data_IF_221487272563
#
_entry.id   IF_221487272563
#
_cell.length_a   1.000
_cell.length_b   1.000
_cell.length_c   1.000
_cell.angle_alpha   90.00
_cell.angle_beta   90.00
_cell.angle_gamma   90.00
#
_symmetry.space_group_name_H-M   'P 1'
#
loop_
_entity.id
_entity.type
_entity.pdbx_description
1 polymer ?
#
# COMPACT_ATOMS: atom_id res chain seq x y z
N UNK A 1 19.55 -13.63 6.53
CA UNK A 1 18.36 -12.87 7.05
C UNK A 1 17.99 -12.24 5.89
N UNK A 2 16.59 -12.04 5.66
CA UNK A 2 15.69 -11.30 4.60
C UNK A 2 14.98 -10.62 4.58
N UNK A 3 15.22 -9.34 3.88
CA UNK A 3 14.20 -8.20 3.98
C UNK A 3 13.70 -7.81 2.79
N UNK A 4 11.84 -7.60 3.47
CA UNK A 4 11.09 -7.65 1.81
C UNK A 4 10.54 -5.68 1.81
N UNK A 5 10.87 -5.75 0.50
CA UNK A 5 11.06 -4.35 0.51
C UNK A 5 9.73 -3.67 -0.41
N UNK A 6 8.67 -3.17 0.42
CA UNK A 6 7.57 -3.01 -0.73
C UNK A 6 7.77 -1.05 -1.25
N UNK A 7 7.04 -1.32 -2.58
CA UNK A 7 6.65 0.40 -2.72
C UNK A 7 5.01 -0.11 -2.49
N UNK A 8 5.20 1.53 -1.51
CA UNK A 8 3.52 1.80 -1.11
C UNK A 8 3.03 2.68 -1.63
N UNK A 9 3.56 3.63 -2.55
CA UNK A 9 2.12 4.35 -3.24
C UNK A 9 2.00 3.61 -4.42
N UNK A 10 3.55 2.50 -5.17
CA UNK A 10 2.64 1.57 -6.43
C UNK A 10 1.55 0.51 -5.49
N UNK A 11 1.21 0.03 -4.35
CA UNK A 11 0.56 -0.81 -3.98
C UNK A 11 -0.42 -0.61 -3.20
N UNK A 12 -0.58 0.89 -3.10
CA UNK A 12 -1.81 1.30 -2.34
C UNK A 12 -2.78 1.84 -3.86
N UNK A 13 -1.88 2.31 -5.34
CA UNK A 13 -2.56 2.58 -6.59
C UNK A 13 -3.45 1.36 -6.70
N UNK A 14 -2.36 0.11 -6.58
CA UNK A 14 -2.58 -1.13 -7.58
C UNK A 14 -3.82 -1.27 -6.49
N UNK A 15 -4.09 -1.44 -5.00
CA UNK A 15 -5.02 -1.90 -4.03
C UNK A 15 -6.27 -0.86 -5.14
N UNK A 16 -6.60 0.13 -4.97
CA UNK A 16 -7.37 1.00 -4.93
C UNK A 16 -8.40 1.08 -6.63
N UNK A 17 -7.58 1.06 -7.64
CA UNK A 17 -8.00 0.47 -8.96
C UNK A 17 -8.03 -1.34 -9.24
N UNK A 18 -7.56 -1.77 -8.36
CA UNK A 18 -7.71 -3.08 -9.09
C UNK A 18 -8.34 -4.26 -7.74
N UNK A 19 -8.48 -3.65 -6.68
CA UNK A 19 -9.89 -4.27 -5.75
C UNK A 19 -11.06 -4.16 -5.91
N UNK A 20 -12.21 -4.77 -5.07
CA UNK A 20 -13.22 -4.60 -5.02
C UNK A 20 -13.18 -3.30 -4.10
N UNK A 21 -14.06 -1.86 -4.73
CA UNK A 21 -14.30 -0.46 -3.73
C UNK A 21 -14.81 -1.42 -2.38
N UNK A 22 -14.91 -0.78 -1.14
CA UNK A 22 -15.27 -0.66 0.16
C UNK A 22 -14.98 0.47 0.55
N UNK A 23 -16.32 0.63 1.69
CA UNK A 23 -16.24 1.97 2.44
C UNK A 23 -16.73 1.64 3.63
N UNK A 24 -15.76 2.69 4.46
CA UNK A 24 -16.21 2.13 5.98
C UNK A 24 -17.47 2.74 6.35
N UNK A 25 -17.71 2.66 7.25
CA UNK A 25 -19.32 3.06 8.01
C UNK A 25 -19.91 4.28 7.86
N UNK A 26 -18.94 5.24 8.24
CA UNK A 26 -18.81 6.67 7.46
C UNK A 26 -19.13 7.00 5.99
N UNK A 27 -18.87 6.33 5.28
CA UNK A 27 -18.58 6.66 3.96
C UNK A 27 -17.62 6.40 3.17
N UNK A 28 -16.21 6.52 3.98
CA UNK A 28 -15.38 7.27 3.67
C UNK A 28 -14.30 5.61 3.07
N UNK A 29 -13.99 5.73 1.60
CA UNK A 29 -13.33 4.63 1.03
C UNK A 29 -11.99 4.17 1.42
N UNK A 30 -12.79 2.83 2.13
CA UNK A 30 -11.01 1.96 2.60
C UNK A 30 -10.70 0.82 2.14
N UNK A 31 -11.04 0.36 0.88
CA UNK A 31 -10.65 -0.74 -0.25
C UNK A 31 -9.12 -0.84 -0.26
N UNK A 32 -8.34 0.35 -0.88
CA UNK A 32 -7.35 0.13 -1.22
C UNK A 32 -6.52 0.04 0.32
N UNK A 33 -6.58 0.76 1.55
CA UNK A 33 -6.15 0.44 2.30
C UNK A 33 -6.29 -1.05 2.64
N UNK A 34 -7.61 -1.47 3.13
CA UNK A 34 -7.52 -3.00 3.45
C UNK A 34 -6.71 -4.03 1.91
N UNK A 35 -6.83 -3.63 0.98
CA UNK A 35 -5.88 -4.36 0.11
C UNK A 35 -4.26 -4.41 0.06
N UNK A 36 -4.30 -3.15 0.61
CA UNK A 36 -2.23 -3.18 0.96
C UNK A 36 -2.17 -3.96 2.45
N UNK A 37 -3.35 -4.02 3.10
CA UNK A 37 -3.06 -4.99 4.61
C UNK A 37 -3.09 -6.49 4.07
N UNK A 38 -3.85 -6.73 3.55
CA UNK A 38 -4.04 -8.20 3.27
C UNK A 38 -2.34 -8.77 2.65
N UNK A 39 -2.22 -7.59 1.47
CA UNK A 39 -0.87 -8.09 0.82
C UNK A 39 0.24 -8.25 1.65
N UNK A 40 0.55 -7.15 2.63
CA UNK A 40 1.66 -7.52 3.81
C UNK A 40 0.93 -9.04 5.04
N UNK A 41 -0.27 -8.43 5.16
CA UNK A 41 -0.45 -10.34 5.69
C UNK A 41 0.35 -11.57 5.29
N UNK A 42 -0.45 -11.35 4.00
CA UNK A 42 0.20 -12.34 3.16
C UNK A 42 1.69 -13.03 2.67
N UNK A 43 2.66 -11.71 3.25
CA UNK A 43 3.70 -11.60 3.00
C UNK A 43 4.16 -12.57 4.60
N UNK A 44 3.72 -12.02 5.57
CA UNK A 44 4.00 -12.97 6.95
C UNK A 44 3.72 -13.90 6.97
N UNK A 45 2.36 -14.44 6.19
CA UNK A 45 2.01 -15.87 6.94
C UNK A 45 2.06 -16.57 5.80
N UNK A 46 2.74 -16.15 4.77
CA UNK A 46 2.58 -17.24 3.07
C UNK A 46 4.29 -17.38 2.58
N UNK A 47 5.00 -16.03 3.24
CA UNK A 47 6.54 -15.95 2.76
C UNK A 47 7.55 -16.58 4.22
N UNK A 48 6.30 -15.97 5.01
CA UNK A 48 7.65 -16.18 6.45
C UNK A 48 8.03 -14.54 6.70
N UNK A 49 7.81 -13.65 5.99
CA UNK A 49 8.28 -12.49 6.14
C UNK A 49 8.82 -12.26 7.59
N UNK A 50 9.93 -11.88 8.30
CA UNK A 50 10.45 -11.31 9.40
C UNK A 50 10.48 -10.40 9.62
N UNK A 51 10.83 -9.62 8.33
CA UNK A 51 11.36 -8.02 8.32
C UNK A 51 10.48 -7.55 7.21
N UNK A 52 10.12 -6.00 7.19
CA UNK A 52 9.41 -5.84 5.70
C UNK A 52 9.90 -4.42 5.77
N UNK A 53 9.88 -3.50 5.13
CA UNK A 53 10.15 -1.97 4.93
C UNK A 53 9.27 -2.10 3.77
N UNK A 54 7.56 -0.83 4.20
CA UNK A 54 7.09 0.02 2.78
C UNK A 54 7.13 1.31 2.78
N UNK A 55 7.87 1.53 1.38
CA UNK A 55 8.69 2.96 1.21
C UNK A 55 7.54 4.04 0.72
N UNK A 56 7.34 4.88 1.02
CA UNK A 56 6.40 6.02 0.16
C UNK A 56 6.80 6.96 -0.53
N UNK A 57 7.12 7.77 -1.72
CA UNK A 57 7.51 8.86 -1.86
C UNK A 57 7.06 9.74 -1.30
N UNK A 58 7.99 10.89 -0.89
CA UNK A 58 7.51 12.26 -0.19
C UNK A 58 7.21 13.00 -1.25
N UNK A 59 6.01 13.45 -0.95
CA UNK A 59 5.49 14.79 -1.87
C UNK A 59 6.70 15.37 -2.45
N UNK A 60 7.02 15.86 -3.97
CA UNK A 60 7.42 16.65 -4.40
C UNK A 60 6.72 18.29 -4.99
N UNK A 61 7.21 19.12 -4.65
CA UNK A 61 6.55 20.46 -4.63
C UNK A 61 6.50 20.63 -6.47
N UNK A 62 5.82 20.95 -6.97
CA UNK A 62 5.50 21.68 -8.32
C UNK A 62 6.17 22.11 -8.73
N UNK A 63 7.03 21.65 -9.94
CA UNK A 63 8.06 22.56 -10.44
C UNK A 63 7.43 23.70 -10.74
N UNK A 64 7.54 24.66 -10.07
CA UNK A 64 7.17 26.27 -10.90
C UNK A 64 7.98 26.15 -11.76
N UNK A 65 7.30 26.34 -13.10
CA UNK A 65 7.97 26.87 -14.42
C UNK A 65 7.56 28.59 -13.92
N UNK A 66 9.01 29.38 -14.59
CA UNK A 66 8.73 30.65 -14.84
C UNK A 66 7.63 30.98 -16.21
#
# INVERSE_FOLDING_TARGET
MKLFLVDGQFEVFRCFHGAPRTTSRDGREVGAARGLMHSLVALVRKQGATHVAVAFDRAVAPVRVP
#
